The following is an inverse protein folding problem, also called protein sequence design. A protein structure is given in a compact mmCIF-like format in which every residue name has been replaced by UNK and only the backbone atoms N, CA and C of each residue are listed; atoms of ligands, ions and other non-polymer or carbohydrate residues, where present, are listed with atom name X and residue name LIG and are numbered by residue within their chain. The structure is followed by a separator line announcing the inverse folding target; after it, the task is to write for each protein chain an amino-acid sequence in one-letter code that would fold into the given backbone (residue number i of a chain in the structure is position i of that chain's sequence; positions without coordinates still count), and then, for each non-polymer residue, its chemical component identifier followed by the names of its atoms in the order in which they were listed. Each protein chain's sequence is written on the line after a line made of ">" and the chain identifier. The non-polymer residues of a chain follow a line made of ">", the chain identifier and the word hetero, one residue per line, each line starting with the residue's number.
data_IF_366128540077
#
_entry.id   IF_366128540077
#
_cell.length_a   1.000
_cell.length_b   1.000
_cell.length_c   1.000
_cell.angle_alpha   90.00
_cell.angle_beta   90.00
_cell.angle_gamma   90.00
#
_symmetry.space_group_name_H-M   'P 1'
#
loop_
_entity.id
_entity.type
_entity.pdbx_description
1 polymer ?
#
# COMPACT_ATOMS: atom_id res chain seq x y z
N UNK A 1 2.82 27.95 8.21
CA UNK A 1 3.43 27.22 7.66
C UNK A 1 2.70 25.59 7.63
N UNK A 2 2.24 24.90 6.48
CA UNK A 2 1.16 24.74 6.23
C UNK A 2 2.10 23.25 5.80
N UNK A 3 1.85 22.20 6.64
CA UNK A 3 3.07 21.14 6.90
C UNK A 3 3.03 20.25 5.66
N UNK A 4 3.80 19.85 4.96
CA UNK A 4 4.29 19.19 3.60
C UNK A 4 3.64 17.37 3.87
N UNK A 5 3.09 17.20 5.00
CA UNK A 5 1.83 15.69 5.00
C UNK A 5 0.84 16.55 5.02
N UNK A 6 0.18 17.73 5.58
CA UNK A 6 -0.95 17.99 4.88
C UNK A 6 -1.70 17.91 3.80
N UNK A 7 -0.58 18.77 2.95
CA UNK A 7 -0.39 18.73 2.00
C UNK A 7 -0.47 17.15 0.62
N UNK A 8 0.62 16.30 1.45
CA UNK A 8 0.55 15.02 0.82
C UNK A 8 -0.97 13.98 0.92
N UNK A 9 -1.13 14.38 2.31
CA UNK A 9 -2.30 13.23 2.90
C UNK A 9 -3.58 14.04 1.50
N UNK A 10 -4.21 15.32 1.66
CA UNK A 10 -4.65 16.01 0.91
C UNK A 10 -4.50 15.54 -1.06
N UNK A 11 -3.57 15.63 -1.26
CA UNK A 11 -3.41 15.26 -2.82
C UNK A 11 -3.25 13.74 -2.83
N UNK A 12 -3.15 12.88 -2.04
CA UNK A 12 -3.39 11.32 -2.14
C UNK A 12 -4.49 11.08 -1.92
N UNK A 13 -5.32 11.65 -1.35
CA UNK A 13 -7.12 11.90 -1.03
C UNK A 13 -7.59 12.29 -2.31
N UNK A 14 -7.16 13.22 -2.87
CA UNK A 14 -7.75 13.55 -3.86
C UNK A 14 -7.59 12.36 -5.42
N UNK A 15 -5.80 12.35 -5.19
CA UNK A 15 -5.10 10.86 -6.18
C UNK A 15 -6.12 9.76 -6.07
N UNK A 16 -6.57 9.36 -4.77
CA UNK A 16 -7.70 8.12 -4.39
C UNK A 16 -9.17 8.49 -5.24
N UNK A 17 -9.43 9.61 -4.89
CA UNK A 17 -11.02 9.94 -5.63
C UNK A 17 -11.07 10.37 -6.86
N UNK A 18 -9.97 10.80 -7.61
CA UNK A 18 -9.62 10.13 -8.86
C UNK A 18 -9.68 9.50 -9.90
N UNK A 19 -9.02 8.15 -9.11
CA UNK A 19 -9.00 6.81 -9.42
C UNK A 19 -9.91 6.22 -8.93
N UNK A 20 -10.80 6.38 -8.21
CA UNK A 20 -12.25 5.97 -7.97
C UNK A 20 -13.18 6.46 -9.08
N UNK A 21 -13.31 7.65 -9.19
CA UNK A 21 -14.03 8.41 -10.31
C UNK A 21 -13.48 7.61 -12.06
N UNK A 22 -12.23 7.19 -12.08
CA UNK A 22 -11.83 6.68 -13.31
C UNK A 22 -12.50 5.27 -13.54
N UNK A 23 -12.55 4.42 -12.14
CA UNK A 23 -13.17 3.28 -11.73
C UNK A 23 -15.01 3.62 -12.28
N UNK A 24 -15.40 4.32 -11.44
CA UNK A 24 -16.84 4.67 -11.78
C UNK A 24 -17.73 5.01 -13.02
N UNK A 25 -16.10 6.03 -13.86
CA UNK A 25 -16.46 6.41 -15.45
C UNK A 25 -16.85 4.81 -16.22
N UNK A 26 -15.86 4.29 -15.92
CA UNK A 26 -15.70 2.67 -16.64
C UNK A 26 -16.78 1.74 -16.46
N UNK A 27 -17.34 1.94 -15.51
CA UNK A 27 -18.37 1.20 -15.14
C UNK A 27 -19.84 1.38 -15.50
N UNK A 28 -19.81 2.69 -15.41
CA UNK A 28 -21.25 3.58 -16.17
C UNK A 28 -21.10 3.34 -17.77
N UNK A 29 -20.16 3.52 -18.56
CA UNK A 29 -19.98 3.51 -19.97
C UNK A 29 -19.92 2.09 -19.77
N UNK A 30 -19.67 0.80 -19.15
CA UNK A 30 -20.18 -0.25 -19.38
C UNK A 30 -21.63 -0.36 -19.37
N UNK A 31 -22.23 0.24 -18.60
CA UNK A 31 -23.82 -0.13 -18.59
C UNK A 31 -24.50 0.99 -19.83
N UNK A 32 -23.89 1.69 -20.24
CA UNK A 32 -24.75 2.22 -21.59
C UNK A 32 -24.29 1.99 -22.71
N UNK A 33 -23.59 0.93 -22.69
CA UNK A 33 -22.54 0.15 -23.97
C UNK A 33 -22.00 1.36 -24.70
N UNK A 34 -21.23 2.17 -24.21
CA UNK A 34 -20.39 3.09 -25.33
C UNK A 34 -19.35 2.38 -24.54
N UNK A 35 -19.03 2.02 -26.03
CA UNK A 35 -17.25 1.76 -26.19
C UNK A 35 -16.78 2.25 -26.88
N UNK A 36 -14.64 1.84 -26.41
CA UNK A 36 -13.93 3.66 -27.34
C UNK A 36 -13.31 4.55 -27.09
N UNK A 37 -14.38 4.89 -25.35
CA UNK A 37 -14.13 6.29 -25.06
C UNK A 37 -12.57 6.33 -23.93
N UNK A 38 -11.61 7.40 -24.40
CA UNK A 38 -10.76 7.29 -23.27
C UNK A 38 -10.70 8.39 -21.88
N UNK A 39 -11.84 8.42 -21.78
CA UNK A 39 -12.09 9.39 -20.43
C UNK A 39 -12.07 8.36 -19.38
N UNK A 40 -12.21 7.17 -18.67
CA UNK A 40 -11.62 6.38 -17.73
C UNK A 40 -9.66 6.80 -17.64
N UNK A 41 -9.12 6.46 -19.48
CA UNK A 41 -7.84 6.38 -18.92
C UNK A 41 -7.63 7.79 -18.58
N UNK A 42 -7.63 9.10 -18.67
CA UNK A 42 -7.43 10.59 -19.03
C UNK A 42 -7.94 10.54 -17.38
N UNK A 43 -8.63 10.45 -16.86
CA UNK A 43 -8.81 9.92 -15.35
C UNK A 43 -7.83 9.35 -14.32
N UNK A 44 -7.23 8.30 -14.87
CA UNK A 44 -6.15 7.47 -13.94
C UNK A 44 -4.76 7.83 -14.71
N UNK A 45 -4.37 8.61 -15.78
CA UNK A 45 -3.17 9.44 -16.08
C UNK A 45 -2.99 10.38 -14.27
N UNK A 46 -4.49 11.38 -14.72
CA UNK A 46 -4.17 12.30 -13.33
C UNK A 46 -4.10 11.93 -12.37
N UNK A 47 -4.53 10.83 -11.79
CA UNK A 47 -4.42 10.17 -10.45
C UNK A 47 -3.25 9.68 -10.44
N UNK A 48 -2.39 8.69 -11.72
CA UNK A 48 -1.12 8.66 -11.42
C UNK A 48 -0.07 9.63 -11.36
N UNK A 49 -0.50 10.86 -11.93
CA UNK A 49 0.86 11.91 -12.14
C UNK A 49 0.20 12.60 -10.49
N UNK A 50 -0.57 12.60 -10.00
CA UNK A 50 -0.52 12.88 -8.57
C UNK A 50 0.03 11.86 -7.54
N UNK A 51 0.12 10.56 -7.34
CA UNK A 51 0.68 9.54 -7.15
C UNK A 51 2.25 9.98 -7.13
N UNK A 52 2.79 10.00 -8.35
CA UNK A 52 4.52 10.25 -8.41
C UNK A 52 4.75 11.48 -7.55
N UNK A 53 3.89 12.88 -7.57
CA UNK A 53 4.36 13.94 -6.95
C UNK A 53 3.67 13.65 -5.23
N UNK A 54 3.08 12.71 -5.13
CA UNK A 54 2.26 12.11 -3.51
C UNK A 54 4.04 11.32 -2.76
N UNK A 55 4.05 10.82 -4.18
CA UNK A 55 5.43 9.88 -3.36
C UNK A 55 6.80 10.49 -3.20
N UNK A 56 7.15 11.78 -4.12
CA UNK A 56 8.00 12.67 -3.74
C UNK A 56 7.93 13.24 -2.56
N UNK A 57 7.07 13.88 -2.12
CA UNK A 57 6.48 14.74 -0.64
C UNK A 57 6.85 14.11 0.28
N UNK A 58 6.31 12.71 0.05
CA UNK A 58 6.03 11.86 1.27
C UNK A 58 7.62 11.22 1.50
N UNK A 59 8.41 11.07 0.57
CA UNK A 59 9.87 10.57 0.28
C UNK A 59 10.81 11.22 1.11
N UNK A 60 10.58 13.01 0.63
CA UNK A 60 11.07 14.37 1.43
C UNK A 60 11.05 14.41 2.71
N UNK A 61 9.24 14.28 3.09
CA UNK A 61 9.53 14.38 4.61
C UNK A 61 9.68 13.15 5.40
N UNK A 62 9.56 12.03 5.22
CA UNK A 62 9.93 10.81 5.99
C UNK A 62 11.66 11.11 6.06
N UNK A 63 12.44 11.27 5.04
CA UNK A 63 13.98 11.70 5.40
C UNK A 63 14.55 12.44 5.33
N UNK A 64 13.70 14.19 5.48
CA UNK A 64 14.20 15.22 5.92
C UNK A 64 13.36 15.58 7.14
N UNK A 65 14.01 15.31 8.64
CA UNK A 65 12.70 16.16 10.28
C UNK A 65 13.09 17.32 9.92
N UNK A 66 13.40 18.58 8.64
CA UNK A 66 13.06 19.74 8.59
C UNK A 66 11.95 20.44 9.12
N UNK A 67 10.99 19.96 9.36
CA UNK A 67 9.24 20.81 9.87
C UNK A 67 8.48 20.25 11.41
N UNK A 68 8.45 21.30 12.10
CA UNK A 68 8.53 20.86 13.60
C UNK A 68 7.77 20.33 13.66
N UNK A 69 7.59 19.70 15.08
CA UNK A 69 6.20 19.04 15.83
C UNK A 69 5.17 18.02 14.58
N UNK A 70 5.98 17.50 13.93
CA UNK A 70 5.55 16.17 13.31
C UNK A 70 4.70 15.49 14.28
N UNK A 71 3.46 15.15 14.08
CA UNK A 71 3.17 13.66 15.26
C UNK A 71 3.46 12.55 14.23
N UNK A 72 4.37 11.47 14.61
CA UNK A 72 4.57 10.86 14.16
C UNK A 72 3.62 9.83 13.93
N UNK A 73 1.93 9.52 14.02
CA UNK A 73 0.82 9.38 13.10
C UNK A 73 0.95 10.48 12.06
N UNK A 74 1.34 10.97 11.50
CA UNK A 74 0.75 11.98 10.43
C UNK A 74 1.48 11.45 9.31
N UNK A 75 3.50 11.17 9.89
CA UNK A 75 3.47 10.38 8.99
C UNK A 75 3.32 9.64 8.61
N UNK A 76 3.33 8.68 9.68
CA UNK A 76 2.12 6.83 9.45
C UNK A 76 1.15 6.89 8.29
N UNK A 77 0.22 7.71 8.75
CA UNK A 77 -0.94 7.93 8.18
C UNK A 77 -0.61 8.73 6.30
N UNK A 78 0.38 9.56 6.38
CA UNK A 78 0.81 9.57 4.93
C UNK A 78 0.89 8.90 3.49
N UNK A 79 1.92 8.16 4.53
CA UNK A 79 2.63 6.83 3.55
C UNK A 79 1.57 5.97 3.98
N UNK A 80 0.52 5.44 4.23
CA UNK A 80 -0.29 4.75 4.17
C UNK A 80 -1.65 5.25 2.94
N UNK A 81 -1.80 6.56 2.96
CA UNK A 81 -2.28 6.52 1.74
C UNK A 81 -1.62 6.76 0.63
N UNK A 82 -0.11 6.91 0.55
CA UNK A 82 1.04 6.90 -0.68
C UNK A 82 0.66 5.44 -0.91
N UNK A 83 1.04 3.88 -0.05
CA UNK A 83 0.29 3.09 -0.22
C UNK A 83 -0.91 2.45 -0.74
N UNK A 84 -1.87 3.08 -0.77
CA UNK A 84 -3.48 2.57 -0.76
C UNK A 84 -3.31 3.36 -2.36
N UNK A 85 -2.96 5.05 -2.75
CA UNK A 85 -3.18 4.95 -4.11
C UNK A 85 -2.07 4.67 -4.80
N UNK A 86 -1.07 4.19 -4.73
CA UNK A 86 -0.19 2.92 -5.85
C UNK A 86 -1.35 1.67 -5.49
N UNK A 87 -1.25 0.88 -4.95
CA UNK A 87 -2.05 -0.12 -5.20
C UNK A 87 -3.66 0.16 -6.25
N UNK A 88 -4.16 1.08 -5.92
CA UNK A 88 -4.91 1.55 -6.89
C UNK A 88 -5.16 2.04 -8.07
N UNK A 89 -3.53 2.59 -8.41
CA UNK A 89 -3.36 2.51 -9.40
C UNK A 89 -3.14 1.80 -10.32
N UNK A 90 -1.95 0.64 -9.68
CA UNK A 90 -2.19 -0.69 -10.93
C UNK A 90 -3.15 -1.36 -10.73
N UNK A 91 -4.45 -1.71 -9.76
CA UNK A 91 -5.51 -2.52 -9.76
C UNK A 91 -6.70 -1.54 -10.96
N UNK A 92 -6.61 -0.59 -10.95
CA UNK A 92 -7.32 0.55 -11.45
C UNK A 92 -6.81 0.66 -13.03
N UNK A 93 -5.56 0.23 -12.91
CA UNK A 93 -4.99 0.33 -14.34
C UNK A 93 -5.46 -0.85 -15.73
N UNK A 94 -5.17 -1.59 -14.90
CA UNK A 94 -6.03 -3.31 -14.99
C UNK A 94 -7.14 -3.19 -15.11
N UNK A 95 -8.08 -2.59 -14.24
CA UNK A 95 -9.61 -2.52 -14.44
C UNK A 95 -9.78 -2.00 -16.00
N UNK A 96 -9.18 -0.86 -16.69
CA UNK A 96 -9.33 -0.04 -17.12
C UNK A 96 -9.07 -0.79 -18.94
N UNK A 97 -7.84 -1.32 -18.95
CA UNK A 97 -7.59 -2.24 -19.76
C UNK A 97 -8.10 -4.11 -19.94
N UNK A 98 -9.23 -4.35 -20.08
CA UNK A 98 -9.87 -5.58 -20.12
C UNK A 98 -9.58 -6.66 -21.49
N UNK A 99 -8.79 -5.90 -22.14
CA UNK A 99 -8.27 -6.67 -23.50
C UNK A 99 -6.80 -7.24 -23.21
N UNK A 100 -6.30 -7.15 -22.52
CA UNK A 100 -5.05 -7.90 -22.45
C UNK A 100 -4.74 -8.83 -20.96
N UNK A 101 -5.12 -9.75 -20.91
CA UNK A 101 -5.53 -10.96 -19.78
C UNK A 101 -4.40 -11.02 -19.13
N UNK A 102 -3.39 -11.25 -19.70
CA UNK A 102 -1.69 -11.27 -19.12
C UNK A 102 -1.62 -10.12 -18.72
N UNK A 103 -1.33 -9.12 -18.86
CA UNK A 103 -1.57 -7.67 -18.29
C UNK A 103 -2.14 -7.45 -17.07
N UNK A 104 -3.31 -8.34 -17.09
CA UNK A 104 -4.25 -8.40 -15.61
C UNK A 104 -3.77 -9.05 -14.82
N UNK A 105 -3.40 -10.41 -14.70
CA UNK A 105 -2.23 -10.94 -14.34
C UNK A 105 -1.40 -10.53 -14.06
N UNK A 106 -0.27 -9.76 -14.75
CA UNK A 106 0.95 -9.34 -14.07
C UNK A 106 0.88 -8.19 -13.13
N UNK A 107 -0.20 -7.08 -13.70
CA UNK A 107 -0.35 -5.92 -12.77
C UNK A 107 -1.28 -6.52 -11.21
N UNK A 108 -1.69 -7.86 -11.04
CA UNK A 108 -2.41 -8.36 -10.24
C UNK A 108 -1.34 -8.86 -9.60
N UNK A 109 -0.37 -9.27 -10.08
CA UNK A 109 0.54 -10.12 -8.75
C UNK A 109 1.41 -8.40 -9.06
N UNK A 110 2.04 -7.62 -9.37
CA UNK A 110 2.79 -6.88 -8.80
C UNK A 110 2.37 -6.27 -7.71
N UNK A 111 1.03 -6.35 -7.70
CA UNK A 111 0.19 -5.58 -6.74
C UNK A 111 0.06 -6.61 -5.51
N UNK A 112 0.33 -7.68 -5.64
CA UNK A 112 0.16 -8.45 -5.03
C UNK A 112 1.46 -8.44 -3.88
N UNK A 113 2.64 -8.37 -4.14
CA UNK A 113 4.23 -8.49 -4.25
C UNK A 113 3.75 -7.02 -3.52
N UNK A 114 3.86 -6.08 -3.66
CA UNK A 114 3.80 -4.71 -2.89
C UNK A 114 2.42 -5.34 -1.57
N UNK A 115 2.10 -5.70 -1.38
CA UNK A 115 1.07 -5.75 -0.31
C UNK A 115 1.88 -6.80 0.57
N UNK A 116 2.29 -7.66 -0.10
CA UNK A 116 3.60 -8.60 0.46
C UNK A 116 4.80 -8.39 1.00
N UNK A 117 5.23 -7.34 0.83
CA UNK A 117 6.43 -6.59 0.53
C UNK A 117 6.44 -5.50 2.27
N UNK A 118 4.65 -4.79 1.94
CA UNK A 118 3.96 -4.18 3.43
C UNK A 118 3.59 -4.91 4.57
N UNK A 119 3.39 -5.97 4.21
CA UNK A 119 3.07 -7.05 5.07
C UNK A 119 4.19 -7.31 6.39
N UNK A 120 5.11 -7.90 4.80
CA UNK A 120 6.78 -8.34 5.63
C UNK A 120 7.48 -6.83 6.67
N UNK A 121 6.91 -5.73 6.06
CA UNK A 121 7.41 -4.60 6.71
C UNK A 121 6.93 -3.85 8.24
N UNK A 122 5.54 -4.21 8.11
CA UNK A 122 4.95 -4.34 9.35
C UNK A 122 4.99 -5.34 10.46
N UNK A 123 5.71 -6.74 10.18
CA UNK A 123 5.55 -7.56 10.80
C UNK A 123 7.11 -7.48 11.52
N UNK A 124 8.14 -7.39 10.72
CA UNK A 124 9.74 -6.74 10.71
C UNK A 124 9.26 -5.61 11.54
N UNK A 125 8.84 -4.87 11.63
CA UNK A 125 8.92 -3.42 12.72
C UNK A 125 8.34 -4.04 14.02
N UNK A 126 7.03 -4.65 14.25
CA UNK A 126 6.61 -5.18 15.45
C UNK A 126 7.24 -6.05 16.17
N UNK A 127 7.93 -7.06 15.60
CA UNK A 127 9.01 -8.04 16.15
C UNK A 127 10.25 -7.09 16.76
N UNK A 128 10.54 -5.99 15.64
CA UNK A 128 11.88 -5.33 15.80
C UNK A 128 12.85 -5.40 17.33
N UNK A 129 11.16 -4.74 17.77
CA UNK A 129 11.82 -4.91 19.88
C UNK A 129 11.96 -6.17 20.56
N UNK A 130 11.80 -7.44 19.90
CA UNK A 130 11.46 -8.67 20.47
C UNK A 130 12.97 -9.49 19.91
N UNK A 131 13.06 -9.14 18.71
CA UNK A 131 14.42 -9.49 17.87
C UNK A 131 15.71 -8.81 18.85
N UNK A 132 15.88 -7.42 19.31
CA UNK A 132 16.83 -6.59 19.90
C UNK A 132 17.24 -6.54 21.08
N UNK A 133 16.20 -7.61 21.84
CA UNK A 133 15.69 -7.85 23.42
C UNK A 133 17.16 -8.57 23.66
N UNK A 134 18.46 -8.31 24.18
CA UNK A 134 19.35 -8.64 24.82
C UNK A 134 20.31 -8.37 23.62
N UNK A 135 20.37 -7.88 22.58
CA UNK A 135 21.69 -7.17 22.02
C UNK A 135 22.84 -6.29 22.94
N UNK A 136 22.55 -5.83 24.00
CA UNK A 136 23.32 -5.36 24.68
C UNK A 136 24.55 -6.17 25.46
N UNK A 137 24.67 -7.54 25.35
CA UNK A 137 25.51 -8.75 26.69
C UNK A 137 26.38 -9.80 24.96
N UNK A 138 26.71 -9.01 24.49
CA UNK A 138 27.67 -10.25 23.43
C UNK A 138 27.20 -11.50 22.66
N UNK A 139 25.56 -11.57 22.98
CA UNK A 139 24.59 -12.38 22.78
C UNK A 139 24.42 -13.02 21.08
N UNK A 140 25.41 -12.50 20.15
CA UNK A 140 24.83 -12.38 19.08
C UNK A 140 24.34 -13.80 17.98
N UNK A 141 24.89 -14.64 18.75
CA UNK A 141 24.03 -16.09 18.60
C UNK A 141 22.73 -16.30 18.79
N UNK A 142 22.32 -15.47 19.73
CA UNK A 142 21.18 -15.53 20.59
C UNK A 142 20.08 -14.74 19.69
N UNK A 143 20.72 -13.07 18.75
CA UNK A 143 20.27 -11.83 18.17
C UNK A 143 20.22 -12.91 16.97
N UNK A 144 21.08 -13.67 16.21
CA UNK A 144 20.77 -13.98 14.98
C UNK A 144 19.67 -15.38 14.61
N UNK A 145 19.67 -16.17 16.34
CA UNK A 145 18.66 -16.92 16.46
C UNK A 145 17.04 -16.58 16.30
N UNK A 146 17.08 -15.49 17.38
CA UNK A 146 15.75 -14.68 17.35
C UNK A 146 15.33 -14.47 15.42
N UNK A 147 15.85 -13.26 14.77
CA UNK A 147 16.35 -13.31 13.63
C UNK A 147 15.82 -14.45 12.15
N UNK A 148 16.82 -15.13 13.04
CA UNK A 148 16.48 -16.71 11.55
C UNK A 148 14.77 -17.04 11.31
N UNK A 149 14.53 -17.21 13.49
CA UNK A 149 12.66 -17.95 14.02
C UNK A 149 12.11 -16.41 13.16
N UNK A 150 11.82 -15.21 13.43
CA UNK A 150 11.47 -14.66 12.39
C UNK A 150 11.25 -14.56 11.35
N UNK A 151 11.93 -14.27 10.72
CA UNK A 151 12.22 -14.72 8.93
C UNK A 151 11.65 -15.73 8.75
N UNK A 152 11.41 -17.01 9.37
CA UNK A 152 10.88 -18.05 8.97
C UNK A 152 9.64 -17.54 9.03
N UNK A 153 9.04 -17.04 10.07
CA UNK A 153 7.43 -16.51 10.67
C UNK A 153 7.07 -16.33 9.59
N UNK A 154 8.09 -15.15 8.89
CA UNK A 154 7.64 -13.97 7.73
C UNK A 154 7.28 -14.67 6.37
N UNK A 155 8.24 -15.33 5.76
CA UNK A 155 8.18 -16.30 4.86
C UNK A 155 7.18 -17.42 4.84
N UNK A 156 6.58 -18.01 5.86
CA UNK A 156 5.52 -18.80 5.78
C UNK A 156 4.31 -17.46 5.85
N UNK A 157 4.27 -16.28 6.43
CA UNK A 157 2.95 -15.56 6.53
C UNK A 157 3.24 -15.42 4.82
N UNK A 158 4.05 -14.68 4.18
CA UNK A 158 4.05 -14.19 3.14
C UNK A 158 3.67 -15.20 2.08
N UNK A 159 4.06 -16.59 2.39
CA UNK A 159 3.82 -17.43 0.95
C UNK A 159 2.15 -17.96 1.08
N UNK A 160 1.72 -17.59 2.65
CA UNK A 160 0.39 -17.63 2.86
C UNK A 160 -0.59 -16.94 2.05
N UNK A 161 -0.05 -15.59 2.60
CA UNK A 161 -0.65 -14.44 1.91
C UNK A 161 -0.60 -14.43 0.47
N UNK A 162 0.67 -14.98 -0.39
CA UNK A 162 0.27 -15.00 -1.93
C UNK A 162 -0.25 -16.34 -2.54
N UNK A 163 -0.04 -17.12 -1.61
CA UNK A 163 -1.35 -18.54 -2.32
C UNK A 163 -2.81 -18.20 -2.41
N UNK A 164 -3.03 -17.56 -0.82
CA UNK A 164 -4.20 -16.85 -0.84
C UNK A 164 -5.13 -15.70 -1.93
N UNK A 165 -4.41 -15.11 -2.44
CA UNK A 165 -4.52 -13.81 -3.71
C UNK A 165 -4.16 -15.03 -4.74
N UNK A 166 -3.20 -15.56 -5.26
CA UNK A 166 -3.30 -16.55 -6.41
C UNK A 166 -4.76 -17.51 -5.93
N UNK A 167 -5.07 -17.84 -4.98
CA UNK A 167 -6.25 -18.82 -5.01
C UNK A 167 -7.45 -17.93 -5.54
N UNK A 168 -7.77 -16.63 -4.89
CA UNK A 168 -8.64 -15.25 -5.50
C UNK A 168 -8.64 -15.29 -7.11
N UNK A 169 -7.48 -15.15 -7.69
CA UNK A 169 -7.38 -14.64 -9.14
C UNK A 169 -7.56 -15.95 -9.72
N UNK A 170 -7.53 -17.34 -8.87
CA UNK A 170 -8.01 -19.01 -10.22
C UNK A 170 -9.46 -18.46 -9.67
N UNK A 171 -9.91 -18.35 -8.49
CA UNK A 171 -11.46 -18.76 -8.35
C UNK A 171 -12.84 -17.93 -8.84
N UNK A 172 -11.96 -16.59 -8.92
CA UNK A 172 -13.17 -15.27 -9.18
C UNK A 172 -13.61 -15.30 -10.89
N UNK A 173 -12.50 -16.26 -11.58
CA UNK A 173 -12.06 -15.56 -13.02
C UNK A 173 -12.55 -14.74 -14.04
N UNK A 174 -12.49 -13.35 -12.92
CA UNK A 174 -12.95 -12.28 -13.56
C UNK A 174 -11.61 -11.63 -12.32
N UNK A 175 -10.91 -10.17 -13.20
CA UNK A 175 -9.89 -9.48 -12.60
C UNK A 175 -10.59 -8.44 -11.72
N UNK A 176 -11.77 -7.89 -12.05
CA UNK A 176 -12.61 -6.74 -11.30
C UNK A 176 -12.78 -7.46 -10.07
N UNK A 177 -13.28 -8.73 -9.78
CA UNK A 177 -13.20 -9.37 -8.67
C UNK A 177 -12.13 -9.30 -7.74
N UNK A 178 -11.61 -9.88 -8.10
CA UNK A 178 -10.01 -10.04 -7.75
C UNK A 178 -9.12 -8.60 -7.42
N UNK A 179 -9.62 -7.85 -8.10
CA UNK A 179 -9.27 -6.77 -7.89
C UNK A 179 -9.95 -5.91 -6.80
N UNK A 180 -11.31 -6.24 -6.28
CA UNK A 180 -11.65 -5.46 -5.66
C UNK A 180 -11.24 -6.33 -4.28
N UNK A 181 -11.14 -7.28 -4.21
CA UNK A 181 -11.07 -8.31 -3.07
C UNK A 181 -9.23 -8.00 -2.57
N UNK A 182 -7.99 -7.89 -3.62
CA UNK A 182 -7.00 -7.74 -3.51
C UNK A 182 -7.09 -5.79 -2.17
N UNK A 183 -7.64 -4.78 -3.01
CA UNK A 183 -7.61 -3.53 -2.90
C UNK A 183 -8.43 -3.49 -1.25
N UNK A 184 -9.47 -4.39 -0.99
CA UNK A 184 -10.02 -4.32 0.20
C UNK A 184 -9.29 -4.89 1.19
N UNK A 185 -8.47 -5.70 0.69
CA UNK A 185 -7.37 -6.59 2.33
C UNK A 185 -6.26 -5.39 1.75
N UNK A 186 -5.79 -4.86 0.88
CA UNK A 186 -5.23 -3.61 1.30
C UNK A 186 -5.34 -2.41 2.34
N UNK A 187 -7.18 -2.42 2.46
CA UNK A 187 -7.33 -1.44 2.93
C UNK A 187 -7.71 -2.11 4.58
N UNK A 188 -7.79 -3.22 4.42
CA UNK A 188 -7.82 -3.25 6.06
C UNK A 188 -6.03 -4.05 6.74
N UNK A 189 -5.43 -3.77 6.15
CA UNK A 189 -4.13 -4.06 6.08
C UNK A 189 -3.77 -2.58 6.56
N UNK A 190 -3.93 -1.84 6.07
CA UNK A 190 -3.86 -0.45 6.55
C UNK A 190 -4.65 -0.23 7.78
N UNK A 191 -5.62 -0.34 8.10
CA UNK A 191 -6.56 -0.07 9.28
C UNK A 191 -5.91 -0.99 10.66
N UNK A 192 -5.72 -2.31 10.06
CA UNK A 192 -5.01 -3.11 11.18
C UNK A 192 -3.66 -2.68 11.60
N UNK A 193 -3.03 -2.11 10.72
CA UNK A 193 -1.42 -1.31 10.74
C UNK A 193 -1.85 -0.05 11.52
N UNK A 194 -2.49 0.65 11.61
CA UNK A 194 -3.22 1.74 12.54
C UNK A 194 -3.35 1.34 13.30
N UNK A 195 -3.96 0.41 13.83
CA UNK A 195 -5.04 -0.17 15.28
C UNK A 195 -3.58 -0.79 16.17
N UNK A 196 -2.83 -1.46 15.53
CA UNK A 196 -1.24 -2.24 16.42
C UNK A 196 -0.31 -1.21 16.68
N UNK A 197 0.18 -0.11 15.78
CA UNK A 197 1.00 0.88 15.45
C UNK A 197 0.72 1.89 15.97
N UNK A 198 -0.78 2.15 15.89
CA UNK A 198 -0.96 3.58 16.79
C UNK A 198 -1.31 3.59 18.58
N UNK A 199 0.03 3.72 19.16
CA UNK A 199 0.11 4.60 20.09
C UNK A 199 0.77 5.84 20.11
N UNK A 200 0.06 6.34 21.78
CA UNK A 200 0.28 8.27 21.92
C UNK A 200 1.39 8.90 21.60
N UNK A 201 1.85 9.61 21.09
CA UNK A 201 2.62 10.70 21.33
C UNK A 201 3.96 10.23 21.82
N UNK A 202 4.90 9.82 21.43
CA UNK A 202 6.35 9.32 21.07
C UNK A 202 6.73 11.02 21.21
N UNK A 203 7.67 11.67 22.28
CA UNK A 203 7.71 12.88 22.63
C UNK A 203 9.27 12.95 21.57
N UNK A 204 9.40 13.67 20.59
CA UNK A 204 10.36 13.62 19.76
C UNK A 204 12.02 14.42 19.96
N UNK A 205 12.45 13.90 20.45
CA UNK A 205 14.07 14.79 20.94
C UNK A 205 14.37 14.11 22.36
N UNK A 206 15.32 13.20 22.95
CA UNK A 206 16.24 13.44 23.64
C UNK A 206 17.44 13.74 23.14
#
# INVERSE_FOLDING_TARGET
>A
MVRLTTISNVLSGIGITVLGFAAIIKFMLQILDITGTLYPLYAWIVGAALLVVVLIMSSINTFTEKTGFVNPEDKLVSNMFVFLTAIFAILIFGYLDPVNPALQVSLFNIATMIVIAYVFLFVFVYFSGTITKGSEKGQIKELTSRFMLVSLLLGVVMAAVKVGFDWILTSVNFYEGAAVALGLFAVVLVVVTVMFLGRKYEPVGE
#
